data_IF_833857808256
#
_entry.id   IF_833857808256
#
_cell.length_a   1.000
_cell.length_b   1.000
_cell.length_c   1.000
_cell.angle_alpha   90.00
_cell.angle_beta   90.00
_cell.angle_gamma   90.00
#
_symmetry.space_group_name_H-M   'P 1'
#
loop_
_entity.id
_entity.type
_entity.pdbx_description
1 polymer ?
#
# COMPACT_ATOMS: atom_id res chain seq x y z
N UNK A 1 -4.49 -17.67 5.66
CA UNK A 1 -4.35 -17.32 4.05
C UNK A 1 -3.89 -15.70 4.52
N UNK A 2 -2.99 -14.90 3.54
CA UNK A 2 -2.60 -13.48 3.87
C UNK A 2 -3.17 -12.96 2.35
N UNK A 3 -3.89 -11.49 2.66
CA UNK A 3 -4.69 -11.35 1.51
C UNK A 3 -3.65 -10.41 0.56
N UNK A 4 -2.67 -10.21 0.87
CA UNK A 4 -1.59 -9.49 0.31
C UNK A 4 -1.23 -10.73 -0.94
N UNK A 5 -0.53 -11.71 -0.42
CA UNK A 5 -0.62 -13.00 -0.77
C UNK A 5 -1.29 -13.80 -2.55
N UNK A 6 -2.82 -13.48 -1.53
CA UNK A 6 -3.47 -13.79 -2.69
C UNK A 6 -3.68 -12.69 -3.58
N UNK A 7 -3.67 -11.52 -3.06
CA UNK A 7 -4.03 -10.50 -4.59
C UNK A 7 -2.52 -10.29 -5.19
N UNK A 8 -1.43 -10.56 -5.03
CA UNK A 8 -0.36 -10.48 -5.67
C UNK A 8 -0.49 -11.59 -6.62
N UNK A 9 -0.95 -12.85 -6.16
CA UNK A 9 -1.02 -13.89 -7.20
C UNK A 9 -1.89 -13.89 -8.28
N UNK A 10 -2.99 -13.05 -7.71
CA UNK A 10 -4.30 -12.63 -8.73
C UNK A 10 -3.79 -11.36 -9.88
N UNK A 11 -2.85 -10.76 -9.28
CA UNK A 11 -1.84 -9.63 -10.18
C UNK A 11 -0.89 -10.82 -11.32
N UNK A 12 -0.47 -11.47 -10.79
CA UNK A 12 0.43 -12.34 -11.96
C UNK A 12 -0.47 -12.94 -12.87
N UNK A 13 -1.90 -13.24 -12.68
CA UNK A 13 -2.79 -14.09 -13.50
C UNK A 13 -3.50 -13.09 -13.98
N UNK A 14 -3.59 -12.45 -14.01
CA UNK A 14 -4.52 -10.98 -14.66
C UNK A 14 -5.96 -11.37 -14.51
N UNK A 15 -6.29 -11.65 -13.03
CA UNK A 15 -7.54 -12.27 -12.62
C UNK A 15 -8.05 -11.13 -11.20
N UNK A 16 -7.52 -9.90 -11.44
CA UNK A 16 -7.85 -9.32 -10.09
C UNK A 16 -9.57 -8.96 -9.73
N UNK A 17 -10.23 -9.23 -10.77
CA UNK A 17 -11.46 -9.43 -10.70
C UNK A 17 -12.17 -10.43 -9.64
N UNK A 18 -11.29 -11.56 -9.95
CA UNK A 18 -11.90 -12.76 -9.27
C UNK A 18 -11.96 -12.47 -7.31
N UNK A 19 -11.23 -11.20 -7.21
CA UNK A 19 -11.15 -10.71 -5.73
C UNK A 19 -12.33 -9.92 -5.51
N UNK A 20 -13.35 -9.06 -6.49
CA UNK A 20 -14.63 -8.61 -6.15
C UNK A 20 -15.76 -9.09 -5.84
N UNK A 21 -16.13 -8.86 -4.48
CA UNK A 21 -17.26 -9.66 -3.93
C UNK A 21 -18.25 -9.99 -4.46
N UNK A 22 -18.60 -10.83 -5.20
CA UNK A 22 -19.71 -11.81 -5.76
C UNK A 22 -20.76 -11.64 -5.38
N UNK A 23 -21.51 -11.00 -3.65
CA UNK A 23 -22.17 -10.49 -3.27
C UNK A 23 -22.93 -9.06 -3.92
N UNK A 24 -21.96 -8.10 -3.69
CA UNK A 24 -22.06 -7.20 -3.64
C UNK A 24 -22.86 -6.42 -5.31
N UNK A 25 -23.47 -5.97 -5.62
CA UNK A 25 -24.39 -5.76 -6.62
C UNK A 25 -23.57 -4.62 -7.25
N UNK A 26 -22.99 -3.65 -6.33
CA UNK A 26 -22.58 -2.28 -7.01
C UNK A 26 -20.95 -3.04 -7.24
N UNK A 27 -20.32 -3.43 -6.31
CA UNK A 27 -19.46 -3.96 -6.65
C UNK A 27 -18.95 -4.12 -8.06
N UNK A 28 -20.12 -5.55 -8.77
CA UNK A 28 -20.16 -6.12 -9.93
C UNK A 28 -20.29 -4.85 -10.95
N UNK A 29 -20.94 -4.50 -10.76
CA UNK A 29 -21.48 -2.96 -12.00
C UNK A 29 -20.51 -1.99 -12.17
N UNK A 30 -19.71 -2.10 -11.12
CA UNK A 30 -18.25 -1.20 -10.81
C UNK A 30 -16.64 -1.63 -11.13
N UNK A 31 -17.18 -3.09 -11.84
CA UNK A 31 -15.89 -3.96 -11.57
C UNK A 31 -14.33 -3.03 -11.63
N UNK A 32 -14.62 -2.28 -12.72
CA UNK A 32 -12.94 -1.61 -13.34
C UNK A 32 -12.84 -0.85 -12.27
N UNK A 33 -13.86 -0.25 -11.97
CA UNK A 33 -13.34 0.99 -10.54
C UNK A 33 -12.93 0.36 -9.65
N UNK A 34 -13.50 -0.87 -9.27
CA UNK A 34 -12.95 -1.41 -8.09
C UNK A 34 -11.46 -2.20 -8.45
N UNK A 35 -11.03 -2.42 -9.36
CA UNK A 35 -10.15 -3.13 -10.09
C UNK A 35 -8.74 -1.82 -9.93
N UNK A 36 -9.80 -0.73 -10.34
CA UNK A 36 -8.42 0.55 -10.26
C UNK A 36 -8.34 0.88 -8.71
N UNK A 37 -9.22 0.78 -8.32
CA UNK A 37 -9.06 1.31 -6.78
C UNK A 37 -8.09 0.19 -6.22
N UNK A 38 -8.27 -1.04 -6.35
CA UNK A 38 -7.12 -2.27 -6.25
C UNK A 38 -5.61 -2.12 -6.45
N UNK A 39 -5.39 -1.28 -7.85
CA UNK A 39 -4.30 -0.72 -8.25
C UNK A 39 -3.90 0.46 -7.18
N UNK A 40 -4.39 1.60 -6.98
CA UNK A 40 -4.35 2.42 -6.41
C UNK A 40 -3.46 2.34 -4.58
N UNK A 41 -4.48 0.81 -4.30
CA UNK A 41 -4.07 0.42 -3.11
C UNK A 41 -2.70 -0.33 -2.89
N UNK A 42 -2.87 -0.96 -4.23
CA UNK A 42 -1.01 -1.54 -4.56
C UNK A 42 0.47 -0.37 -4.46
N UNK A 43 0.02 1.05 -5.00
CA UNK A 43 0.36 1.80 -5.23
C UNK A 43 1.38 2.00 -3.96
N UNK A 44 0.12 2.40 -3.10
CA UNK A 44 0.07 3.16 -1.58
C UNK A 44 1.02 1.85 -0.76
N UNK A 45 1.11 0.90 -0.97
CA UNK A 45 1.45 -0.18 -0.06
C UNK A 45 2.91 -0.23 -0.78
N UNK A 46 3.40 -0.13 -1.97
CA UNK A 46 4.83 -0.47 -2.28
C UNK A 46 5.82 -0.55 -1.49
N UNK A 47 6.56 -1.29 -1.32
CA UNK A 47 7.55 -1.34 -0.52
C UNK A 47 8.97 -0.47 -0.97
N UNK A 48 9.24 -0.04 -1.92
CA UNK A 48 10.19 1.10 -2.24
C UNK A 48 9.25 2.53 -1.77
N UNK A 49 9.04 3.15 -1.03
CA UNK A 49 8.80 4.35 -0.47
C UNK A 49 9.36 5.49 -1.08
N UNK A 50 9.92 5.64 -2.44
CA UNK A 50 10.15 6.85 -3.02
C UNK A 50 9.46 6.89 -4.40
N UNK A 51 8.63 5.18 -4.44
CA UNK A 51 7.50 5.65 -5.21
C UNK A 51 6.02 5.22 -5.29
N UNK A 52 5.92 5.33 -3.82
CA UNK A 52 4.57 5.74 -3.57
C UNK A 52 4.63 6.68 -3.84
N UNK A 53 2.70 7.39 -4.09
CA UNK A 53 2.13 8.23 -4.59
C UNK A 53 2.14 9.55 -3.21
N UNK A 54 1.90 10.84 -3.31
CA UNK A 54 1.69 11.54 -2.42
C UNK A 54 -0.05 11.82 -2.19
N UNK A 55 -0.51 11.70 -1.12
CA UNK A 55 -1.97 11.97 -1.08
C UNK A 55 -2.78 13.33 -2.17
N UNK A 56 -2.12 14.36 -2.64
CA UNK A 56 -2.49 14.79 -3.37
C UNK A 56 -2.25 14.37 -4.59
N UNK A 57 -1.35 13.28 -5.23
CA UNK A 57 -1.30 12.26 -6.68
C UNK A 57 -2.63 10.95 -6.03
N UNK A 58 -2.25 10.58 -5.35
CA UNK A 58 -3.94 9.86 -4.69
C UNK A 58 -5.53 10.29 -5.53
N UNK A 59 -5.24 11.53 -4.89
CA UNK A 59 -6.43 12.38 -4.80
C UNK A 59 -6.98 12.67 -6.85
N UNK A 60 -5.84 12.92 -7.36
CA UNK A 60 -6.10 13.49 -8.54
C UNK A 60 -6.11 12.11 -9.22
N UNK A 61 -6.26 10.96 -9.10
CA UNK A 61 -6.29 9.96 -9.39
C UNK A 61 -7.65 9.32 -8.99
N UNK A 62 -7.83 9.38 -7.83
CA UNK A 62 -9.84 9.05 -7.59
C UNK A 62 -10.32 10.17 -8.16
N UNK A 63 -9.99 11.47 -8.51
CA UNK A 63 -10.63 12.49 -9.51
C UNK A 63 -10.71 12.33 -10.96
N UNK A 64 -10.05 11.46 -11.50
CA UNK A 64 -10.11 10.81 -13.05
C UNK A 64 -9.08 11.88 -13.46
N UNK A 65 -8.38 12.70 -12.87
CA UNK A 65 -7.64 14.04 -13.12
C UNK A 65 -6.13 13.49 -13.59
N UNK A 66 -5.58 12.37 -12.87
CA UNK A 66 -4.24 11.80 -13.32
C UNK A 66 -4.49 9.95 -13.65
N UNK A 67 -3.54 9.59 -14.28
CA UNK A 67 -3.74 7.84 -14.49
C UNK A 67 -2.96 7.43 -13.15
N UNK A 68 -2.73 5.78 -13.27
CA UNK A 68 -2.06 5.13 -12.06
C UNK A 68 -1.19 4.77 -12.86
N UNK A 69 0.10 4.74 -12.16
CA UNK A 69 1.21 4.57 -12.97
C UNK A 69 1.22 2.66 -12.75
N UNK A 70 2.24 2.68 -14.29
CA UNK A 70 2.05 0.99 -14.53
C UNK A 70 2.75 0.44 -14.66
N UNK A 71 3.88 0.71 -13.68
CA UNK A 71 4.91 -0.29 -13.38
C UNK A 71 5.48 -0.09 -12.18
N UNK A 72 3.75 -0.78 -11.48
CA UNK A 72 3.68 -1.21 -9.72
C UNK A 72 4.51 -2.23 -9.53
N UNK A 73 5.12 -2.53 -9.13
CA UNK A 73 5.66 -3.25 -7.59
C UNK A 73 4.79 -4.30 -6.69
N UNK A 74 4.42 -5.26 -6.82
CA UNK A 74 3.30 -5.90 -6.26
C UNK A 74 4.08 -6.71 -4.71
N UNK A 75 5.44 -6.47 -5.06
CA UNK A 75 6.09 -6.90 -3.92
C UNK A 75 5.54 -6.27 -2.54
N UNK A 76 4.65 -6.82 -1.76
CA UNK A 76 4.74 -6.19 -0.66
C UNK A 76 5.58 -6.45 0.68
N UNK A 77 6.59 -7.54 -0.15
CA UNK A 77 7.63 -7.55 1.49
C UNK A 77 8.52 -6.39 1.67
N UNK A 78 8.69 -6.33 2.94
CA UNK A 78 9.70 -5.04 3.38
C UNK A 78 10.78 -5.34 3.45
N UNK A 79 11.91 -5.30 2.88
CA UNK A 79 13.30 -5.85 2.80
C UNK A 79 13.73 -5.58 3.87
N UNK A 80 14.73 -6.30 4.63
CA UNK A 80 14.86 -5.89 6.25
C UNK A 80 15.78 -5.04 5.69
N UNK A 81 16.10 -3.29 6.66
CA UNK A 81 16.61 -2.42 6.45
C UNK A 81 18.39 -2.65 6.59
N UNK A 82 18.81 -3.13 5.80
CA UNK A 82 20.67 -2.98 5.92
C UNK A 82 20.89 -1.51 6.73
N UNK A 83 21.29 -2.30 8.01
CA UNK A 83 21.94 -1.53 9.08
C UNK A 83 23.23 -0.63 8.44
N UNK A 84 23.42 0.44 7.59
CA UNK A 84 24.79 0.81 7.44
C UNK A 84 25.43 1.23 8.69
N UNK A 85 26.49 -0.03 8.59
CA UNK A 85 26.91 0.13 10.18
C UNK A 85 27.48 1.73 10.49
N UNK A 86 27.07 2.24 11.15
CA UNK A 86 27.68 2.87 12.49
C UNK A 86 27.14 2.48 13.97
N UNK A 87 27.89 1.56 14.46
CA UNK A 87 28.29 1.54 15.99
C UNK A 87 27.12 1.60 16.39
N UNK A 88 26.05 0.71 17.32
CA UNK A 88 25.44 0.33 18.10
C UNK A 88 24.84 -0.95 18.09
N UNK A 89 24.48 -1.96 18.94
CA UNK A 89 24.12 -3.30 18.73
C UNK A 89 23.04 -3.10 19.75
N UNK A 90 21.70 -3.28 19.68
CA UNK A 90 20.90 -4.26 19.49
C UNK A 90 19.22 -3.85 19.80
N UNK A 91 18.57 -3.65 18.48
CA UNK A 91 16.94 -3.22 18.87
C UNK A 91 16.54 -4.59 18.13
N UNK A 92 15.80 -5.56 18.52
CA UNK A 92 14.90 -6.72 18.42
C UNK A 92 13.49 -6.19 17.67
N UNK A 93 13.67 -6.85 16.72
CA UNK A 93 12.23 -7.64 16.09
C UNK A 93 10.53 -6.36 16.72
N UNK A 94 10.61 -5.39 16.21
CA UNK A 94 9.54 -4.43 16.17
C UNK A 94 9.84 -3.09 16.21
N UNK A 95 9.26 -2.29 14.60
CA UNK A 95 9.33 -1.68 14.29
C UNK A 95 7.99 -1.11 14.80
N UNK A 96 8.18 -0.22 16.24
CA UNK A 96 7.97 0.77 17.09
C UNK A 96 9.19 1.77 16.93
N UNK A 97 8.64 2.82 16.04
CA UNK A 97 9.85 3.94 16.95
C UNK A 97 9.78 4.28 17.73
N UNK A 98 10.59 4.23 18.78
CA UNK A 98 10.08 4.97 20.12
C UNK A 98 10.01 6.13 19.90
N UNK A 99 8.68 5.92 20.50
CA UNK A 99 7.54 7.55 19.83
C UNK A 99 8.11 8.13 21.18
N UNK A 100 9.02 9.29 20.84
CA UNK A 100 9.42 10.02 21.67
C UNK A 100 7.69 10.93 21.96
N UNK A 101 7.87 10.96 23.11
CA UNK A 101 6.28 11.18 23.32
C UNK A 101 6.01 12.71 22.89
N UNK A 102 5.25 12.60 22.24
CA UNK A 102 4.56 13.96 21.91
C UNK A 102 4.33 14.84 22.78
N UNK A 103 5.01 15.63 23.37
CA UNK A 103 4.83 17.03 24.36
C UNK A 103 3.79 17.45 23.80
N UNK A 104 2.04 17.08 23.68
CA UNK A 104 1.02 17.82 23.12
C UNK A 104 0.92 18.67 24.23
N UNK A 105 0.56 20.01 23.58
CA UNK A 105 1.01 21.42 24.45
C UNK A 105 -0.72 21.12 24.91
N UNK A 106 -0.53 21.15 26.36
CA UNK A 106 -2.02 21.02 27.17
C UNK A 106 -2.82 21.70 26.77
N UNK A 107 -4.37 21.63 27.67
CA UNK A 107 -5.25 22.45 27.33
C UNK A 107 -5.03 24.05 27.46
N UNK A 108 -5.60 24.61 26.67
CA UNK A 108 -5.72 26.27 27.25
C UNK A 108 -6.63 26.35 27.86
#
# INVERSE_FOLDING_TARGET
MHLLSVFKKKVEEEHLEDLIDKHNEDMQIHGEEVVNMMKVAAWCLQSDFVKRPSMSMVIKVLEGVSEIEHNLDYNFSYPPLATVSHQEVNVCFSSTTPLLPSVLSGPR
#
